data_IF_562444874178
#
_entry.id   IF_562444874178
#
_cell.length_a   1.000
_cell.length_b   1.000
_cell.length_c   1.000
_cell.angle_alpha   90.00
_cell.angle_beta   90.00
_cell.angle_gamma   90.00
#
_symmetry.space_group_name_H-M   'P 1'
#
loop_
_entity.id
_entity.type
_entity.pdbx_description
1 polymer ?
#
# COMPACT_ATOMS: atom_id res chain seq x y z
N UNK A 1 4.47 11.21 -26.50
CA UNK A 1 3.67 9.82 -26.72
C UNK A 1 4.60 8.79 -25.58
N UNK A 2 3.46 8.66 -25.01
CA UNK A 2 4.00 7.78 -23.54
C UNK A 2 4.07 6.50 -23.63
N UNK A 3 4.96 5.53 -23.14
CA UNK A 3 5.27 4.39 -22.70
C UNK A 3 4.36 3.97 -22.10
N UNK A 4 2.76 3.48 -22.02
CA UNK A 4 1.50 3.67 -21.15
C UNK A 4 1.85 2.31 -21.29
N UNK A 5 2.00 1.15 -20.44
CA UNK A 5 1.65 0.08 -21.00
C UNK A 5 3.61 -1.47 -19.90
N UNK A 6 4.41 -0.86 -20.45
CA UNK A 6 6.13 -1.34 -19.85
C UNK A 6 6.66 -0.96 -19.08
N UNK A 7 6.58 0.64 -18.81
CA UNK A 7 7.58 0.76 -18.01
C UNK A 7 7.44 0.19 -16.24
N UNK A 8 8.70 0.02 -15.59
CA UNK A 8 8.94 -0.53 -14.45
C UNK A 8 9.94 0.20 -14.07
N UNK A 9 9.69 0.48 -12.53
CA UNK A 9 10.88 1.21 -11.83
C UNK A 9 12.51 0.55 -11.90
N UNK A 10 13.01 1.10 -11.54
CA UNK A 10 14.56 0.74 -12.00
C UNK A 10 15.29 -0.45 -11.13
N UNK A 11 14.69 -0.33 -9.84
CA UNK A 11 14.73 -1.16 -8.55
C UNK A 11 14.12 -2.45 -9.13
N UNK A 12 12.72 -2.42 -9.72
CA UNK A 12 12.55 -3.90 -10.44
C UNK A 12 12.67 -4.39 -10.97
N UNK A 13 13.84 -3.50 -12.30
CA UNK A 13 14.34 -3.95 -13.19
C UNK A 13 15.72 -5.15 -12.94
N UNK A 14 15.75 -4.51 -12.12
CA UNK A 14 17.24 -4.97 -11.59
C UNK A 14 16.75 -6.33 -10.64
N UNK A 15 15.85 -6.38 -10.61
CA UNK A 15 16.15 -7.82 -9.73
C UNK A 15 16.21 -9.15 -10.42
N UNK A 16 16.58 -9.98 -10.06
CA UNK A 16 17.27 -11.40 -10.68
C UNK A 16 15.29 -12.23 -10.80
N UNK A 17 14.90 -12.70 -11.87
CA UNK A 17 13.71 -13.33 -12.20
C UNK A 17 13.15 -14.98 -11.04
N UNK A 18 12.62 -15.07 -10.35
CA UNK A 18 12.84 -16.30 -10.05
C UNK A 18 13.15 -17.37 -10.57
N UNK A 19 14.31 -18.42 -10.05
CA UNK A 19 14.65 -19.59 -10.33
C UNK A 19 13.28 -20.32 -11.05
N UNK A 20 13.87 -21.13 -12.64
CA UNK A 20 12.85 -22.21 -13.21
C UNK A 20 12.11 -23.46 -12.26
N UNK A 21 12.82 -24.04 -11.44
CA UNK A 21 12.34 -25.10 -10.46
C UNK A 21 11.14 -24.27 -9.43
N UNK A 22 11.17 -23.01 -9.28
CA UNK A 22 9.80 -21.70 -8.50
C UNK A 22 9.20 -21.93 -9.67
N UNK A 23 9.21 -21.43 -10.81
CA UNK A 23 8.24 -21.00 -11.81
C UNK A 23 7.03 -22.06 -12.41
N UNK A 24 7.94 -23.34 -12.02
CA UNK A 24 7.46 -24.56 -12.89
C UNK A 24 7.02 -25.13 -12.09
N UNK A 25 6.36 -24.89 -10.97
CA UNK A 25 5.42 -25.26 -10.18
C UNK A 25 4.13 -23.95 -10.20
N UNK A 26 4.12 -23.25 -10.77
CA UNK A 26 2.68 -22.18 -10.85
C UNK A 26 2.04 -22.72 -11.95
N UNK A 27 0.82 -22.85 -11.71
CA UNK A 27 -0.38 -23.19 -12.71
C UNK A 27 -0.16 -22.49 -13.73
N UNK A 28 -0.58 -23.50 -14.92
CA UNK A 28 -0.55 -22.81 -16.21
C UNK A 28 -1.54 -22.19 -16.31
N UNK A 29 -2.10 -20.78 -17.05
CA UNK A 29 -3.41 -20.44 -16.41
C UNK A 29 -4.90 -20.89 -16.95
N UNK A 30 -4.90 -21.85 -17.97
CA UNK A 30 -6.47 -22.58 -17.79
C UNK A 30 -6.27 -23.46 -16.47
N UNK A 31 -5.43 -24.40 -15.40
CA UNK A 31 -5.73 -24.60 -14.55
C UNK A 31 -5.27 -23.73 -13.05
N UNK A 32 -5.42 -21.97 -13.11
CA UNK A 32 -4.95 -21.39 -12.26
C UNK A 32 -6.62 -21.15 -11.86
N UNK A 33 -6.81 -20.88 -10.51
CA UNK A 33 -8.17 -20.58 -9.91
C UNK A 33 -7.84 -19.08 -9.39
N UNK A 34 -9.32 -18.17 -9.46
CA UNK A 34 -9.44 -17.35 -8.55
C UNK A 34 -10.13 -16.69 -7.41
N UNK A 35 -9.62 -16.12 -6.30
CA UNK A 35 -9.94 -16.12 -4.58
C UNK A 35 -11.08 -14.92 -5.35
N UNK A 36 -12.65 -15.41 -4.66
CA UNK A 36 -12.48 -13.85 -3.82
C UNK A 36 -12.32 -12.75 -2.50
N UNK A 37 -12.46 -11.37 -2.98
CA UNK A 37 -12.66 -10.71 -1.91
C UNK A 37 -13.39 -11.44 -0.13
N UNK A 38 -14.20 -11.59 -0.63
CA UNK A 38 -14.81 -12.42 1.00
C UNK A 38 -14.09 -13.74 1.40
N UNK A 39 -13.73 -15.01 0.26
CA UNK A 39 -12.63 -15.52 0.48
C UNK A 39 -12.06 -15.37 1.54
N UNK A 40 -10.92 -14.71 0.75
CA UNK A 40 -9.90 -14.25 1.18
C UNK A 40 -9.66 -13.73 2.20
N UNK A 41 -10.67 -12.74 2.61
CA UNK A 41 -10.82 -11.79 4.12
C UNK A 41 -11.31 -13.14 5.20
N UNK A 42 -11.96 -13.65 4.85
CA UNK A 42 -12.15 -14.51 6.55
C UNK A 42 -11.29 -15.17 6.71
N UNK A 43 -10.48 -16.13 5.18
CA UNK A 43 -9.55 -17.29 5.83
C UNK A 43 -8.33 -16.95 5.74
N UNK A 44 -7.64 -15.35 5.78
CA UNK A 44 -6.61 -14.86 5.81
C UNK A 44 -7.14 -14.16 7.14
N UNK A 45 -8.13 -13.62 7.81
CA UNK A 45 -8.40 -12.77 8.64
C UNK A 45 -7.66 -11.16 8.50
N UNK A 46 -7.46 -10.63 9.39
CA UNK A 46 -6.91 -9.40 9.08
C UNK A 46 -7.26 -7.94 9.05
N UNK A 47 -7.06 -6.99 9.64
CA UNK A 47 -7.29 -5.49 9.35
C UNK A 47 -6.62 -4.98 8.32
N UNK A 48 -7.57 -3.78 7.85
CA UNK A 48 -6.37 -3.03 6.85
C UNK A 48 -5.32 -2.19 7.48
N UNK A 49 -4.54 -1.48 7.11
CA UNK A 49 -3.41 -1.12 8.15
C UNK A 49 -2.88 -0.38 7.47
N UNK A 50 -2.52 -0.33 5.89
CA UNK A 50 -2.08 0.74 4.77
C UNK A 50 -2.51 0.11 3.51
N UNK A 51 -2.47 0.87 2.55
CA UNK A 51 -3.16 0.91 1.07
C UNK A 51 -2.71 -0.37 0.38
N UNK A 52 -3.95 -1.69 0.07
CA UNK A 52 -3.97 -2.73 -0.52
C UNK A 52 -3.04 -3.50 1.11
N UNK A 53 -2.60 -3.58 1.94
CA UNK A 53 -1.82 -3.93 3.02
C UNK A 53 -2.47 -4.47 4.48
N UNK A 54 -2.99 -5.87 4.94
CA UNK A 54 -3.51 -6.02 5.60
C UNK A 54 -2.76 -6.52 6.55
N UNK A 55 -3.06 -6.26 7.95
CA UNK A 55 -2.25 -7.03 9.13
C UNK A 55 -3.25 -7.92 9.97
N UNK A 56 -3.30 -9.13 10.65
CA UNK A 56 -3.84 -9.63 11.79
C UNK A 56 -2.89 -9.24 13.15
N UNK A 57 -3.35 -8.29 13.81
CA UNK A 57 -2.63 -8.57 15.19
C UNK A 57 -2.92 -9.39 15.97
N UNK A 58 -1.77 -9.43 17.02
CA UNK A 58 -1.35 -10.29 18.00
C UNK A 58 -2.86 -10.72 18.59
N UNK A 59 -3.19 -9.55 19.20
CA UNK A 59 -4.44 -9.77 19.96
C UNK A 59 -5.34 -9.87 19.35
N UNK A 60 -5.62 -10.70 18.38
CA UNK A 60 -6.83 -10.80 17.70
C UNK A 60 -6.58 -12.71 17.39
N UNK A 61 -5.46 -12.90 17.71
CA UNK A 61 -5.34 -14.62 18.14
C UNK A 61 -4.55 -14.91 16.83
N UNK A 62 -4.49 -16.41 16.45
CA UNK A 62 -3.32 -17.44 15.97
C UNK A 62 -3.65 -16.94 14.43
N UNK A 63 -2.78 -16.57 13.59
CA UNK A 63 -2.89 -16.31 12.26
C UNK A 63 -2.50 -17.69 10.83
N UNK A 64 -3.29 -18.02 10.09
CA UNK A 64 -2.46 -19.30 9.36
C UNK A 64 -0.95 -18.91 8.44
N UNK A 65 -1.01 -17.52 8.85
CA UNK A 65 0.11 -16.54 7.63
C UNK A 65 1.26 -16.18 9.18
N UNK A 66 2.64 -16.92 8.79
CA UNK A 66 3.01 -16.51 9.48
C UNK A 66 4.03 -14.88 9.73
N UNK A 67 3.78 -14.02 8.66
CA UNK A 67 3.74 -12.84 8.39
C UNK A 67 2.94 -12.08 9.04
N UNK A 68 1.92 -12.55 9.64
CA UNK A 68 0.41 -12.06 9.80
C UNK A 68 -0.10 -11.03 8.97
N UNK A 69 0.42 -11.19 7.20
CA UNK A 69 0.15 -10.15 6.94
C UNK A 69 -0.27 -10.58 5.67
N UNK A 70 -0.76 -9.86 4.81
CA UNK A 70 -0.80 -10.11 3.26
C UNK A 70 -1.07 -9.08 2.23
N UNK A 71 -1.43 -8.81 1.02
CA UNK A 71 -1.59 -7.78 0.10
C UNK A 71 -2.62 -8.00 -0.69
N UNK A 72 -3.92 -7.45 -0.84
CA UNK A 72 -5.25 -7.22 -1.84
C UNK A 72 -4.41 -6.10 -2.89
N UNK A 73 -4.21 -5.95 -3.97
CA UNK A 73 -3.95 -5.23 -4.79
C UNK A 73 -4.96 -5.24 -6.13
N UNK A 74 -5.35 -3.97 -6.69
CA UNK A 74 -5.67 -3.95 -7.75
C UNK A 74 -5.19 -2.70 -8.39
N UNK A 75 -4.81 -3.75 -10.04
CA UNK A 75 -3.97 -3.00 -11.01
C UNK A 75 -4.69 -1.53 -11.74
N UNK A 76 -6.19 -1.53 -11.04
CA UNK A 76 -7.28 -0.40 -12.04
C UNK A 76 -6.14 0.88 -11.13
N UNK A 77 -5.54 0.85 -9.41
CA UNK A 77 -5.26 1.56 -9.09
C UNK A 77 -4.02 1.69 -8.68
N UNK A 78 -3.49 0.49 -9.11
CA UNK A 78 -1.85 0.17 -8.88
C UNK A 78 -1.23 -0.60 -10.17
N UNK A 79 -0.68 0.45 -10.99
CA UNK A 79 -0.95 0.11 -12.56
C UNK A 79 0.76 -1.45 -12.71
N UNK A 80 1.42 -0.65 -11.71
CA UNK A 80 2.98 -1.33 -11.33
C UNK A 80 2.64 -2.83 -10.69
N UNK A 81 1.80 -3.58 -10.46
CA UNK A 81 1.53 -4.46 -9.67
C UNK A 81 2.38 -5.42 -10.45
N UNK A 82 2.65 -7.00 -9.63
CA UNK A 82 3.52 -8.17 -10.65
C UNK A 82 2.80 -8.36 -11.64
N UNK A 83 3.50 -8.57 -12.99
CA UNK A 83 2.42 -8.41 -14.28
C UNK A 83 2.24 -10.08 -14.31
N UNK A 84 2.54 -10.87 -13.91
CA UNK A 84 1.91 -12.54 -14.18
C UNK A 84 2.78 -13.08 -12.60
N UNK A 85 1.67 -14.08 -12.00
CA UNK A 85 2.51 -14.95 -10.98
C UNK A 85 3.93 -15.28 -10.92
N UNK A 86 4.63 -15.11 -10.02
CA UNK A 86 6.44 -15.04 -9.87
C UNK A 86 6.62 -13.92 -10.67
N UNK A 87 6.27 -12.89 -10.42
CA UNK A 87 7.47 -10.91 -11.16
C UNK A 87 7.34 -10.45 -10.19
N UNK A 88 7.95 -9.94 -10.29
CA UNK A 88 8.05 -8.61 -9.22
C UNK A 88 7.22 -7.70 -9.64
N UNK A 89 7.53 -6.70 -8.34
CA UNK A 89 5.86 -5.42 -9.11
C UNK A 89 6.62 -3.87 -7.81
N UNK A 90 5.92 -3.52 -8.42
CA UNK A 90 5.66 -2.42 -6.98
C UNK A 90 4.17 -1.69 -7.10
N UNK A 91 3.99 -1.27 -5.87
CA UNK A 91 2.36 -0.34 -5.81
C UNK A 91 2.69 1.06 -5.30
N UNK A 92 2.13 2.03 -5.91
CA UNK A 92 2.04 3.33 -5.02
C UNK A 92 1.50 3.92 -4.36
N UNK A 93 2.06 4.50 -3.23
CA UNK A 93 1.50 4.83 -2.10
C UNK A 93 1.85 6.42 -1.96
N UNK A 94 0.47 6.89 -1.48
CA UNK A 94 0.80 8.88 -1.02
C UNK A 94 2.02 8.38 0.14
N UNK A 95 2.02 7.69 1.16
CA UNK A 95 1.86 7.78 2.77
C UNK A 95 2.07 6.33 3.30
N UNK A 96 3.15 5.91 3.90
CA UNK A 96 3.41 4.97 4.97
C UNK A 96 2.38 5.13 6.04
N UNK A 97 2.00 3.98 6.53
CA UNK A 97 1.83 4.00 8.13
C UNK A 97 2.87 4.19 8.54
N UNK A 98 2.69 5.24 9.95
CA UNK A 98 4.07 5.27 10.38
C UNK A 98 4.06 4.10 12.18
N UNK A 99 3.55 3.70 12.38
CA UNK A 99 3.04 2.40 13.08
C UNK A 99 3.30 1.46 11.99
N UNK A 100 4.65 0.30 12.31
CA UNK A 100 5.21 -0.95 11.73
C UNK A 100 4.66 -1.86 12.66
N UNK A 101 3.69 -3.11 12.33
CA UNK A 101 3.24 -4.04 13.19
C UNK A 101 4.00 -4.45 14.05
N UNK A 102 5.52 -4.28 13.72
CA UNK A 102 6.69 -4.69 14.86
C UNK A 102 6.72 -3.82 16.40
N UNK A 103 6.42 -2.27 15.94
CA UNK A 103 6.17 -1.89 16.43
C UNK A 103 4.96 -1.80 17.71
N UNK A 104 4.11 -2.56 17.35
CA UNK A 104 2.63 -2.87 17.74
C UNK A 104 2.49 -3.68 18.88
N UNK A 105 2.98 -5.14 17.82
CA UNK A 105 2.88 -6.35 18.38
C UNK A 105 4.28 -6.89 18.64
N UNK A 106 5.26 -6.25 18.85
CA UNK A 106 6.89 -6.66 18.97
C UNK A 106 7.31 -7.93 17.94
N UNK A 107 8.21 -9.01 18.58
CA UNK A 107 8.59 -10.00 17.91
C UNK A 107 7.56 -10.56 16.76
N UNK A 108 6.60 -11.11 17.80
CA UNK A 108 5.72 -11.83 16.85
C UNK A 108 5.23 -11.18 15.39
N UNK A 109 5.40 -9.91 15.28
CA UNK A 109 5.22 -8.93 13.77
C UNK A 109 6.30 -8.91 13.30
N UNK A 110 7.38 -9.49 14.00
CA UNK A 110 9.16 -9.00 13.11
C UNK A 110 8.90 -9.41 11.18
N UNK A 111 8.59 -10.29 11.06
CA UNK A 111 8.36 -10.95 9.83
C UNK A 111 7.00 -10.40 9.08
N UNK A 112 6.45 -9.10 8.96
CA UNK A 112 5.62 -8.67 9.03
C UNK A 112 5.48 -8.15 7.10
N UNK A 113 6.46 -7.81 6.50
CA UNK A 113 7.31 -7.59 5.30
C UNK A 113 7.69 -8.87 4.66
N UNK A 114 8.22 -10.38 5.26
CA UNK A 114 8.49 -11.20 4.90
C UNK A 114 7.85 -12.54 4.60
N UNK A 115 8.26 -12.67 3.39
CA UNK A 115 7.08 -13.76 2.78
C UNK A 115 5.92 -13.92 2.46
N UNK A 116 5.72 -12.58 2.27
CA UNK A 116 4.22 -12.09 2.63
C UNK A 116 3.36 -12.62 1.11
N UNK A 117 2.17 -13.43 1.01
CA UNK A 117 1.36 -13.74 -0.16
C UNK A 117 0.95 -12.26 -0.74
N UNK A 118 0.63 -12.26 -1.84
CA UNK A 118 0.69 -10.99 -2.42
C UNK A 118 -0.53 -11.44 -4.02
N UNK A 119 -1.83 -10.77 -3.42
CA UNK A 119 -3.03 -11.42 -4.51
C UNK A 119 -3.26 -9.63 -5.37
N UNK A 120 -3.41 -9.86 -6.57
CA UNK A 120 -3.75 -8.72 -7.65
C UNK A 120 -5.10 -9.46 -8.13
N UNK A 121 -5.92 -8.23 -8.63
CA UNK A 121 -7.23 -8.26 -9.44
C UNK A 121 -6.93 -7.25 -10.64
N UNK A 122 -7.77 -7.38 -11.64
CA UNK A 122 -7.55 -6.55 -12.66
C UNK A 122 -6.34 -6.62 -13.44
N UNK A 123 -5.45 -7.68 -13.40
CA UNK A 123 -3.99 -7.83 -14.08
C UNK A 123 -4.43 -7.69 -15.65
N UNK A 124 -3.42 -7.15 -16.32
CA UNK A 124 -3.42 -7.41 -17.74
C UNK A 124 -2.97 -9.09 -18.19
N UNK A 125 -2.47 -9.67 -17.07
CA UNK A 125 -2.41 -11.35 -16.96
C UNK A 125 -3.86 -11.93 -17.19
N UNK A 126 -4.33 -11.61 -15.88
CA UNK A 126 -5.55 -11.90 -15.14
C UNK A 126 -6.72 -11.82 -16.53
N UNK A 127 -6.74 -10.44 -17.23
CA UNK A 127 -7.52 -10.17 -18.39
C UNK A 127 -7.32 -10.76 -19.57
N UNK A 128 -5.79 -11.43 -19.70
CA UNK A 128 -5.13 -12.21 -21.31
C UNK A 128 -5.87 -13.34 -21.35
N UNK A 129 -6.02 -14.14 -20.08
CA UNK A 129 -6.02 -15.51 -19.72
C UNK A 129 -7.59 -15.64 -19.64
N UNK A 130 -8.62 -14.54 -19.46
CA UNK A 130 -10.12 -14.81 -19.26
C UNK A 130 -9.47 -15.63 -17.84
N UNK A 131 -9.02 -14.85 -16.76
CA UNK A 131 -9.48 -15.30 -15.42
C UNK A 131 -9.84 -13.64 -14.73
N UNK A 132 -10.19 -12.72 -15.28
CA UNK A 132 -10.11 -10.96 -14.61
C UNK A 132 -12.31 -11.50 -14.91
N UNK A 133 -12.87 -11.10 -13.58
CA UNK A 133 -13.99 -11.37 -13.93
C UNK A 133 -14.82 -10.49 -14.86
N UNK A 134 -15.81 -11.35 -15.72
CA UNK A 134 -16.37 -10.73 -16.88
C UNK A 134 -17.64 -9.57 -16.19
N UNK A 135 -17.60 -8.15 -16.83
CA UNK A 135 -18.49 -7.35 -16.39
C UNK A 135 -19.70 -7.60 -16.07
N UNK A 136 -20.14 -8.19 -14.68
CA UNK A 136 -21.55 -8.45 -14.93
C UNK A 136 -21.65 -10.03 -14.07
N UNK A 137 -20.60 -10.35 -13.44
CA UNK A 137 -20.60 -11.40 -12.40
C UNK A 137 -21.18 -10.67 -11.13
N UNK A 138 -22.29 -11.16 -10.73
CA UNK A 138 -22.65 -10.97 -9.22
C UNK A 138 -21.69 -10.94 -7.45
N UNK A 139 -20.52 -11.81 -8.57
CA UNK A 139 -19.55 -12.86 -7.32
C UNK A 139 -18.14 -11.45 -6.90
N UNK A 140 -18.20 -10.08 -7.28
CA UNK A 140 -16.96 -8.98 -7.45
C UNK A 140 -15.67 -9.33 -7.92
N UNK A 141 -14.66 -8.82 -7.77
CA UNK A 141 -13.41 -8.59 -7.62
C UNK A 141 -12.34 -9.89 -7.07
N UNK A 142 -12.21 -10.55 -8.49
CA UNK A 142 -11.33 -12.09 -8.39
C UNK A 142 -9.69 -12.05 -8.28
N UNK A 143 -9.11 -12.27 -7.58
CA UNK A 143 -7.93 -11.99 -7.17
C UNK A 143 -7.20 -13.34 -7.91
N UNK A 144 -5.96 -13.18 -8.46
CA UNK A 144 -4.61 -14.02 -8.45
C UNK A 144 -3.70 -14.35 -7.46
N UNK A 145 -3.03 -15.28 -6.97
CA UNK A 145 -2.49 -15.27 -6.36
C UNK A 145 -0.56 -15.23 -6.91
N UNK A 146 -0.44 -13.97 -6.65
CA UNK A 146 0.96 -14.08 -7.35
C UNK A 146 2.09 -14.34 -6.90
N UNK A 147 2.32 -15.26 -5.87
CA UNK A 147 3.43 -15.09 -5.24
C UNK A 147 3.44 -14.75 -3.78
N UNK A 148 4.76 -15.07 -3.24
CA UNK A 148 5.28 -14.75 -2.10
C UNK A 148 6.44 -13.30 -2.18
N UNK A 149 6.31 -12.23 -1.42
CA UNK A 149 7.03 -11.47 -1.43
C UNK A 149 7.78 -10.73 -0.35
N UNK A 150 8.93 -9.93 -0.40
CA UNK A 150 9.35 -9.12 0.84
C UNK A 150 9.57 -7.97 0.23
N UNK A 151 9.73 -6.82 0.89
CA UNK A 151 10.14 -5.91 1.33
C UNK A 151 11.39 -5.25 1.37
N UNK A 152 12.39 -5.84 0.63
CA UNK A 152 13.95 -6.32 0.81
C UNK A 152 14.72 -4.58 0.51
N UNK A 153 13.94 -3.58 0.48
CA UNK A 153 14.42 -2.37 0.03
C UNK A 153 13.32 -1.34 0.74
N UNK A 154 14.10 -0.36 1.36
CA UNK A 154 13.70 1.31 1.11
C UNK A 154 12.61 1.94 0.03
N UNK A 155 11.80 2.34 0.55
CA UNK A 155 10.85 2.55 -0.61
C UNK A 155 11.76 4.18 -0.93
N UNK A 156 11.15 4.32 -2.48
CA UNK A 156 11.61 5.89 -2.91
C UNK A 156 10.50 6.52 -3.43
N UNK A 157 10.94 7.81 -2.76
CA UNK A 157 9.46 8.85 -3.42
C UNK A 157 9.57 9.29 -4.22
N UNK A 158 8.80 9.38 -5.61
CA UNK A 158 8.92 9.88 -7.01
C UNK A 158 9.35 11.12 -6.85
N UNK A 159 10.09 11.51 -7.72
CA UNK A 159 10.29 12.92 -8.43
C UNK A 159 9.18 13.82 -8.84
N UNK A 160 9.35 14.78 -9.35
CA UNK A 160 8.54 15.42 -10.35
C UNK A 160 8.08 14.52 -11.74
N UNK A 161 9.39 14.13 -12.21
CA UNK A 161 9.18 14.04 -13.63
C UNK A 161 8.65 12.57 -13.92
N UNK A 162 9.25 11.66 -12.59
CA UNK A 162 8.47 10.42 -12.69
C UNK A 162 7.07 10.56 -12.66
N UNK A 163 6.60 11.16 -11.65
CA UNK A 163 4.94 11.33 -11.03
C UNK A 163 4.28 12.02 -12.54
N UNK A 164 4.69 12.93 -13.31
CA UNK A 164 4.27 13.32 -14.57
C UNK A 164 4.42 12.20 -15.62
N UNK A 165 5.25 11.59 -16.18
CA UNK A 165 5.72 11.11 -17.20
C UNK A 165 4.77 9.51 -17.50
N UNK A 166 4.89 9.03 -16.09
CA UNK A 166 4.68 7.45 -15.40
C UNK A 166 3.44 7.48 -15.07
N UNK A 167 3.16 7.63 -13.70
CA UNK A 167 2.01 7.74 -13.02
C UNK A 167 1.31 8.15 -14.00
N UNK A 168 -0.36 7.17 -13.98
CA UNK A 168 -1.47 7.85 -15.21
C UNK A 168 -2.30 8.95 -14.24
N UNK A 169 -2.95 9.63 -15.45
CA UNK A 169 -3.54 10.49 -14.69
C UNK A 169 -4.75 9.89 -13.86
N UNK A 170 -5.56 8.64 -14.56
CA UNK A 170 -6.76 7.89 -13.45
C UNK A 170 -6.04 7.85 -12.21
N UNK A 171 -4.92 7.22 -11.82
CA UNK A 171 -3.84 6.78 -10.20
C UNK A 171 -3.79 8.14 -9.82
N UNK A 172 -3.28 9.14 -10.27
CA UNK A 172 -3.08 10.64 -9.25
C UNK A 172 -4.89 10.88 -9.00
N UNK A 173 -6.06 10.80 -10.22
CA UNK A 173 -7.02 10.67 -9.42
C UNK A 173 -7.87 10.42 -8.38
N UNK A 174 -7.65 8.94 -8.18
CA UNK A 174 -7.76 7.56 -7.09
C UNK A 174 -6.93 7.92 -6.04
N UNK A 175 -5.67 8.50 -6.24
CA UNK A 175 -5.01 8.99 -4.78
C UNK A 175 -5.44 10.27 -4.40
N UNK A 176 -5.83 11.47 -5.37
CA UNK A 176 -6.96 12.64 -5.09
C UNK A 176 -8.09 11.85 -4.28
N UNK A 177 -8.93 11.85 -4.53
CA UNK A 177 -10.04 10.58 -3.36
C UNK A 177 -9.76 10.80 -2.33
N UNK A 178 -8.52 9.37 -2.82
CA UNK A 178 -8.62 8.91 -1.06
C UNK A 178 -8.27 10.05 0.01
N UNK A 179 -6.96 11.06 -0.46
CA UNK A 179 -6.90 11.62 0.45
C UNK A 179 -7.71 13.07 0.77
N UNK A 180 -8.57 13.39 -0.38
CA UNK A 180 -9.69 14.29 0.15
C UNK A 180 -10.71 13.49 1.09
N UNK A 181 -11.10 12.71 1.11
CA UNK A 181 -12.11 11.74 2.65
C UNK A 181 -11.62 12.00 3.52
N UNK A 182 -12.61 12.70 4.49
CA UNK A 182 -12.87 12.91 5.12
C UNK A 182 -12.85 11.66 6.29
N UNK A 183 -13.27 10.94 5.64
CA UNK A 183 -12.86 9.01 6.86
C UNK A 183 -11.60 8.74 6.73
N UNK A 184 -10.61 9.22 6.33
CA UNK A 184 -9.50 8.50 5.48
C UNK A 184 -8.96 8.60 7.21
N UNK A 185 -7.86 7.73 7.74
CA UNK A 185 -7.37 7.17 8.82
C UNK A 185 -6.58 8.39 9.27
N UNK A 186 -6.78 8.65 10.72
CA UNK A 186 -5.41 9.97 11.49
C UNK A 186 -4.32 10.00 10.87
N UNK A 187 -3.60 9.05 11.00
CA UNK A 187 -2.39 9.07 10.48
C UNK A 187 -1.92 9.55 8.91
N UNK A 188 -2.93 9.31 8.38
CA UNK A 188 -2.94 9.84 6.93
C UNK A 188 -3.27 11.44 6.78
N UNK A 189 -3.91 11.45 7.93
CA UNK A 189 -3.99 12.89 7.98
C UNK A 189 -3.37 14.35 8.48
N UNK A 190 -2.50 13.55 9.69
CA UNK A 190 -1.10 13.67 10.09
C UNK A 190 0.27 13.76 9.09
N UNK A 191 -0.20 12.88 8.42
CA UNK A 191 0.88 13.34 6.76
C UNK A 191 0.91 14.16 5.71
N UNK A 192 -0.57 13.96 5.89
CA UNK A 192 -1.05 15.64 4.85
C UNK A 192 -0.67 17.00 5.41
N UNK A 193 -0.85 17.21 6.77
CA UNK A 193 -0.56 18.12 7.58
C UNK A 193 0.78 18.40 7.04
N UNK A 194 1.63 17.63 7.83
CA UNK A 194 3.41 17.71 7.81
C UNK A 194 3.70 18.22 5.70
N UNK A 195 2.86 17.19 4.89
CA UNK A 195 3.54 17.31 3.50
C UNK A 195 2.97 18.83 3.44
N UNK A 196 1.35 18.95 3.44
CA UNK A 196 1.61 20.51 2.64
C UNK A 196 1.58 21.67 4.08
N UNK A 197 1.86 21.67 4.79
CA UNK A 197 2.11 22.96 6.14
C UNK A 197 3.25 22.71 6.50
N UNK A 198 4.57 22.66 5.94
CA UNK A 198 5.63 22.94 6.72
C UNK A 198 5.93 23.32 7.99
N UNK A 199 6.48 21.96 8.83
CA UNK A 199 6.29 21.97 10.19
C UNK A 199 7.43 23.64 10.46
N UNK A 200 7.19 24.54 11.41
CA UNK A 200 7.83 25.01 12.22
C UNK A 200 9.46 24.33 12.67
N UNK A 201 10.53 24.51 12.24
CA UNK A 201 11.91 24.06 12.67
C UNK A 201 12.50 25.04 13.67
N UNK A 202 13.27 24.57 14.64
CA UNK A 202 13.51 24.73 15.83
C UNK A 202 14.96 25.27 15.73
N UNK A 203 14.88 27.10 15.48
CA UNK A 203 16.57 27.45 15.03
C UNK A 203 17.05 28.43 16.48
N UNK A 204 16.53 28.10 17.65
CA UNK A 204 17.10 28.59 18.44
C UNK A 204 17.72 28.04 19.14
N UNK A 205 18.46 28.51 20.57
CA UNK A 205 19.83 28.32 21.41
C UNK A 205 19.59 26.62 21.79
N UNK A 206 20.61 25.51 21.23
CA UNK A 206 20.34 24.52 22.08
C UNK A 206 21.28 24.59 24.13
N UNK A 207 20.32 23.84 25.01
CA UNK A 207 21.05 23.93 26.18
C UNK A 207 22.56 23.76 26.16
N UNK A 208 23.97 24.44 27.09
CA UNK A 208 24.66 24.49 26.77
C UNK A 208 25.28 25.62 27.68
N UNK A 209 26.54 25.11 27.98
CA UNK A 209 27.61 26.37 28.56
C UNK A 209 27.60 28.08 28.58
N UNK A 210 27.40 28.17 27.14
CA UNK A 210 27.19 29.17 26.28
C UNK A 210 25.86 29.90 26.55
N UNK A 211 24.73 29.33 26.30
CA UNK A 211 23.47 29.65 26.31
C UNK A 211 22.68 29.68 27.91
N UNK A 212 22.47 31.39 27.98
CA UNK A 212 21.52 31.41 29.67
C UNK A 212 20.39 30.54 29.37
N UNK A 213 20.13 30.03 30.43
CA UNK A 213 19.19 29.28 30.41
C UNK A 213 17.37 29.58 30.67
N UNK A 214 17.55 31.00 30.84
CA UNK A 214 16.08 31.68 30.83
C UNK A 214 15.75 32.21 29.25
N UNK A 215 16.95 32.20 28.41
CA UNK A 215 17.02 32.69 26.79
C UNK A 215 16.40 31.55 26.28
N UNK A 216 17.28 29.65 26.41
CA UNK A 216 17.03 28.57 25.74
C UNK A 216 15.38 27.92 26.41
N UNK A 217 14.96 28.99 27.84
CA UNK A 217 13.47 28.32 28.03
C UNK A 217 11.99 29.08 27.60
N UNK A 218 12.86 30.36 26.98
CA UNK A 218 12.03 31.75 26.43
C UNK A 218 11.54 31.10 24.92
N UNK A 219 12.69 30.78 23.78
CA UNK A 219 12.98 30.45 22.88
C UNK A 219 12.20 29.09 22.51
N UNK A 220 12.08 27.83 23.79
CA UNK A 220 11.77 26.65 23.54
C UNK A 220 9.90 27.36 23.65
N UNK A 221 9.74 27.68 24.74
CA UNK A 221 8.57 28.31 24.86
C UNK A 221 7.27 29.00 23.77
N UNK A 222 8.49 29.82 22.85
CA UNK A 222 8.35 30.34 21.46
C UNK A 222 8.09 29.16 20.80
N UNK A 223 8.85 28.33 20.26
CA UNK A 223 8.65 27.55 19.36
C UNK A 223 7.58 26.20 19.57
N UNK A 224 7.38 26.77 20.70
CA UNK A 224 6.34 25.23 21.60
C UNK A 224 4.29 26.19 21.16
N UNK A 225 4.47 27.38 21.14
CA UNK A 225 3.58 28.49 21.07
C UNK A 225 3.20 28.42 18.75
N UNK A 226 4.38 28.38 18.49
CA UNK A 226 4.37 28.14 16.86
C UNK A 226 3.93 26.96 16.57
N UNK A 227 4.52 25.58 16.99
CA UNK A 227 3.79 24.25 16.89
C UNK A 227 2.34 24.19 17.04
N UNK A 228 1.85 24.47 18.17
CA UNK A 228 0.60 24.89 18.13
C UNK A 228 -0.47 25.70 17.63
N UNK A 229 0.48 26.38 17.01
CA UNK A 229 -0.28 27.47 16.08
C UNK A 229 -0.31 26.55 14.55
N UNK A 230 0.43 25.84 14.35
CA UNK A 230 1.00 25.10 13.21
C UNK A 230 0.01 24.07 12.89
N UNK A 231 -0.17 23.35 14.09
CA UNK A 231 -1.32 21.73 14.44
C UNK A 231 -2.69 22.32 14.17
N UNK A 232 -3.23 24.06 14.93
CA UNK A 232 -4.00 23.95 14.44
C UNK A 232 -4.48 24.44 12.99
N UNK A 233 -3.78 25.52 12.07
CA UNK A 233 -3.87 25.55 11.34
C UNK A 233 -3.71 24.37 10.20
N UNK A 234 -2.77 23.94 9.85
CA UNK A 234 -2.71 22.37 9.17
C UNK A 234 -3.86 21.63 9.31
N UNK A 235 -4.59 21.87 10.33
CA UNK A 235 -5.93 20.76 10.31
C UNK A 235 -7.29 21.55 9.74
N UNK A 236 -6.86 22.61 9.95
CA UNK A 236 -8.24 23.78 9.04
C UNK A 236 -7.62 23.55 7.79
N UNK A 237 -6.74 23.34 7.44
CA UNK A 237 -5.95 23.34 5.64
C UNK A 237 -6.53 22.07 5.03
N UNK A 238 -5.98 20.93 5.91
CA UNK A 238 -6.21 19.37 5.73
C UNK A 238 -7.81 19.12 5.53
N UNK A 239 -8.08 19.54 6.51
CA UNK A 239 -9.67 19.53 6.99
C UNK A 239 -10.68 20.52 5.45
N UNK A 240 -10.46 21.17 4.91
CA UNK A 240 -10.99 21.52 3.85
C UNK A 240 -10.02 21.12 2.23
N UNK A 241 -9.61 20.24 2.54
CA UNK A 241 -9.06 19.87 1.33
C UNK A 241 -10.48 19.10 0.26
N UNK A 242 -10.03 19.35 -0.82
CA UNK A 242 -10.71 19.07 -2.10
C UNK A 242 -10.27 17.70 -2.83
N UNK A 243 -10.48 17.15 -3.69
CA UNK A 243 -10.10 16.24 -4.63
C UNK A 243 -9.14 17.02 -5.95
N UNK A 244 -9.83 18.27 -6.09
CA UNK A 244 -9.26 18.78 -6.91
C UNK A 244 -7.68 19.78 -6.65
N UNK A 245 -7.95 20.20 -5.23
CA UNK A 245 -6.48 20.62 -4.74
C UNK A 245 -5.39 19.93 -4.36
N UNK A 246 -5.69 18.35 -4.26
CA UNK A 246 -4.42 17.26 -3.76
C UNK A 246 -4.16 17.07 -5.08
N UNK A 247 -5.32 16.74 -6.17
CA UNK A 247 -4.89 16.46 -7.80
C UNK A 247 -4.05 17.33 -8.01
N UNK A 248 -4.26 18.68 -7.95
CA UNK A 248 -3.33 20.20 -8.49
C UNK A 248 -2.21 20.08 -7.58
N UNK A 249 -2.03 19.73 -6.35
CA UNK A 249 -0.88 19.56 -5.62
C UNK A 249 0.37 18.48 -6.26
N UNK A 250 -0.36 17.31 -7.05
CA UNK A 250 0.66 16.04 -7.62
C UNK A 250 1.79 16.93 -9.04
N UNK A 251 1.17 18.08 -9.32
CA UNK A 251 1.51 19.01 -10.19
C UNK A 251 1.92 20.02 -10.03
N UNK A 252 2.13 20.53 -8.79
CA UNK A 252 2.83 21.25 -8.23
C UNK A 252 4.28 21.35 -7.75
N UNK A 253 5.24 22.36 -8.20
CA UNK A 253 6.76 22.15 -7.41
C UNK A 253 6.94 21.83 -5.98
N UNK A 254 8.44 21.11 -5.76
CA UNK A 254 8.50 20.51 -4.48
C UNK A 254 8.89 22.00 -3.67
N UNK A 255 8.82 22.94 -4.12
CA UNK A 255 9.47 24.48 -3.47
C UNK A 255 8.33 24.93 -3.32
N UNK A 256 7.37 24.70 -4.07
CA UNK A 256 5.92 25.88 -3.92
C UNK A 256 5.52 26.11 -2.88
N UNK A 257 4.41 26.75 -2.56
CA UNK A 257 3.59 27.04 -1.28
C UNK A 257 1.65 26.90 -1.34
N UNK A 258 1.61 25.46 -1.09
CA UNK A 258 1.92 24.64 -0.44
C UNK A 258 2.94 24.03 -1.52
N UNK A 259 3.92 22.68 -0.59
CA UNK A 259 4.63 22.24 -1.78
C UNK A 259 3.71 20.86 -2.21
N UNK A 260 4.36 20.79 -3.86
CA UNK A 260 3.92 19.53 -4.04
C UNK A 260 3.72 18.10 -3.34
N UNK A 261 2.50 17.42 -4.07
CA UNK A 261 2.78 16.29 -2.96
C UNK A 261 3.31 15.27 -4.07
N UNK A 262 3.92 14.21 -3.47
CA UNK A 262 4.47 12.85 -4.42
C UNK A 262 4.31 11.71 -3.65
N UNK A 263 3.97 10.46 -4.72
CA UNK A 263 3.87 9.30 -4.08
C UNK A 263 5.70 8.59 -4.15
N UNK A 264 5.32 7.39 -3.61
CA UNK A 264 6.25 6.72 -3.53
C UNK A 264 6.26 5.40 -3.89
N UNK A 265 7.21 4.05 -4.29
CA UNK A 265 7.19 3.13 -4.39
C UNK A 265 7.33 2.59 -3.41
N UNK A 266 6.81 1.51 -3.49
CA UNK A 266 6.47 0.50 -2.42
C UNK A 266 7.33 -0.79 -3.34
N UNK A 267 8.37 -1.16 -3.36
CA UNK A 267 8.81 -2.70 -3.87
C UNK A 267 8.27 -3.66 -3.38
N UNK A 268 7.71 -4.90 -4.45
CA UNK A 268 7.33 -5.80 -3.97
C UNK A 268 8.51 -6.74 -5.32
N UNK A 269 9.31 -7.12 -4.52
CA UNK A 269 10.14 -8.48 -4.47
C UNK A 269 9.54 -9.89 -4.06
N UNK A 270 9.11 -10.49 -5.07
CA UNK A 270 8.90 -11.74 -5.55
C UNK A 270 9.96 -12.90 -5.29
N UNK A 271 9.98 -13.55 -3.90
CA UNK A 271 11.29 -14.13 -3.08
C UNK A 271 10.23 -15.40 -3.79
N UNK A 272 9.41 -16.28 -3.89
CA UNK A 272 9.22 -17.82 -4.24
C UNK A 272 7.28 -17.58 -4.65
N UNK A 273 7.17 -18.95 -4.79
CA UNK A 273 5.56 -18.70 -4.97
C UNK A 273 5.65 -20.33 -4.23
N UNK A 274 4.68 -20.58 -3.38
CA UNK A 274 4.14 -20.96 -3.00
C UNK A 274 3.23 -22.33 -2.85
N UNK A 275 3.50 -23.22 -3.72
CA UNK A 275 2.10 -24.48 -4.03
C UNK A 275 1.61 -24.78 -3.09
N UNK A 276 2.20 -25.18 -1.81
CA UNK A 276 0.79 -26.04 -0.55
C UNK A 276 0.50 -24.84 0.15
N UNK A 277 0.85 -23.34 -0.11
CA UNK A 277 -0.17 -22.46 0.57
C UNK A 277 -1.05 -22.37 -0.44
N UNK A 278 -0.94 -22.32 -2.25
CA UNK A 278 -1.91 -22.32 -3.17
C UNK A 278 -2.86 -23.27 -2.92
N UNK A 279 -2.89 -24.67 -2.96
CA UNK A 279 -3.28 -25.69 -3.15
C UNK A 279 -4.27 -26.03 -1.67
N UNK A 280 -3.98 -25.13 -0.78
CA UNK A 280 -4.17 -25.58 0.79
C UNK A 280 -5.50 -23.84 -0.05
N UNK A 281 -5.58 -23.00 -0.34
CA UNK A 281 -6.54 -22.16 -0.67
C UNK A 281 -7.60 -23.06 -1.59
N UNK A 282 -7.09 -23.23 -2.47
CA UNK A 282 -7.75 -24.05 -3.63
C UNK A 282 -8.87 -24.63 -2.99
N UNK A 283 -8.15 -25.87 -2.29
CA UNK A 283 -9.06 -26.84 -1.35
C UNK A 283 -10.47 -25.96 0.04
N UNK A 284 -9.33 -24.87 0.31
CA UNK A 284 -10.55 -23.92 1.48
C UNK A 284 -11.24 -23.26 0.80
N UNK A 285 -11.09 -22.80 -0.64
CA UNK A 285 -12.15 -22.18 -1.30
C UNK A 285 -13.69 -22.98 -1.81
N UNK A 286 -13.36 -23.98 -2.04
CA UNK A 286 -13.88 -25.10 -2.76
C UNK A 286 -15.22 -25.38 -1.87
N UNK A 287 -14.79 -25.63 -0.67
CA UNK A 287 -15.36 -26.04 0.90
C UNK A 287 -16.26 -24.67 1.21
N UNK A 288 -15.62 -23.12 1.03
CA UNK A 288 -16.08 -22.01 1.10
C UNK A 288 -17.41 -22.23 -0.13
N UNK A 289 -17.09 -22.23 -0.86
CA UNK A 289 -18.52 -21.99 -2.03
C UNK A 289 -19.08 -23.14 -2.06
N UNK A 290 -19.23 -24.40 -1.41
CA UNK A 290 -20.20 -25.47 -0.94
C UNK A 290 -20.89 -25.30 -0.04
N UNK A 291 -20.30 -24.32 1.12
CA UNK A 291 -21.10 -23.91 2.00
C UNK A 291 -22.09 -22.30 2.17
N UNK A 292 -21.55 -21.26 0.77
CA UNK A 292 -21.93 -20.77 0.51
C UNK A 292 -23.69 -20.87 -0.06
N UNK A 293 -23.62 -21.69 -0.80
CA UNK A 293 -24.26 -22.28 -2.13
C UNK A 293 -25.57 -22.96 -1.10
N UNK A 294 -25.26 -23.45 0.05
CA UNK A 294 -26.03 -24.17 1.05
C UNK A 294 -26.61 -23.10 2.26
N UNK A 295 -26.34 -22.12 1.73
CA UNK A 295 -27.14 -20.77 2.60
C UNK A 295 -27.83 -19.97 2.07
N UNK A 296 -27.54 -19.69 0.32
CA UNK A 296 -29.01 -19.54 -0.03
C UNK A 296 -29.89 -20.45 -0.71
N UNK A 297 -29.85 -21.82 -0.69
CA UNK A 297 -30.96 -22.38 -1.21
C UNK A 297 -31.79 -22.57 0.33
N UNK A 298 -32.52 -21.76 0.90
CA UNK A 298 -33.71 -22.36 2.13
C UNK A 298 -34.88 -23.45 1.02
N UNK A 299 -35.15 -24.65 1.84
CA UNK A 299 -36.40 -25.42 1.49
C UNK A 299 -37.45 -24.81 1.76
#
# INVERSE_FOLDING_TARGET
MSSQGNWQPLAIRNLRPLPTDMTSTIPTPASTQTFSWGFLRSLLAGQWWSPGFYYHPVSEGASILPSRTYYLLDASNDPYVPRSPGAHGAKLTAFFNPENPDDADGDEAANAFDNVPVFATATEWAARNNLAPTTGDEGGARYVYMGMYSQLRFSDKLDYDRLVEHVPYAIKMYWADQLADLARPAWVTDALMKALVPKPEYEGPLPGPAAEDDVVRQEVGAHVRDLKEWDRNARKVVGRLTKEKVFEAFSAEDAADPPGLRLWWEYLQCVGWDKGFYDMLVREQEKWDEKQRRTVEPN
#
